data_IF_438123387508
#
_entry.id   IF_438123387508
#
_cell.length_a   1.000
_cell.length_b   1.000
_cell.length_c   1.000
_cell.angle_alpha   90.00
_cell.angle_beta   90.00
_cell.angle_gamma   90.00
#
_symmetry.space_group_name_H-M   'P 1'
#
loop_
_entity.id
_entity.type
_entity.pdbx_description
1 polymer ?
#
# COMPACT_ATOMS: atom_id res chain seq x y z
N UNK A 1 24.43 -29.79 29.76
CA UNK A 1 25.47 -28.94 28.90
C UNK A 1 25.88 -28.95 27.38
N UNK A 2 24.69 -28.12 26.77
CA UNK A 2 25.10 -27.68 25.74
C UNK A 2 26.18 -26.35 25.96
N UNK A 3 27.38 -26.24 24.31
CA UNK A 3 28.17 -25.06 24.41
C UNK A 3 27.67 -24.35 24.09
N UNK A 4 27.95 -22.73 24.35
CA UNK A 4 27.03 -21.65 24.02
C UNK A 4 28.21 -21.39 22.59
N UNK A 5 26.76 -20.54 21.99
CA UNK A 5 27.65 -20.31 20.30
C UNK A 5 27.73 -18.37 20.70
N UNK A 6 29.26 -18.29 20.80
CA UNK A 6 29.90 -17.24 20.63
C UNK A 6 28.71 -16.23 19.53
N UNK A 7 28.41 -15.05 19.99
CA UNK A 7 27.58 -13.79 19.36
C UNK A 7 28.63 -12.81 19.11
N UNK A 8 29.14 -12.51 17.33
CA UNK A 8 30.47 -11.87 17.03
C UNK A 8 29.24 -10.43 16.88
N UNK A 9 29.88 -9.34 18.00
CA UNK A 9 30.19 -8.27 17.94
C UNK A 9 30.19 -7.49 16.24
N UNK A 10 29.96 -6.41 15.97
CA UNK A 10 30.03 -5.46 14.93
C UNK A 10 31.03 -4.61 15.12
N UNK A 11 32.51 -4.40 14.39
CA UNK A 11 33.28 -3.13 14.83
C UNK A 11 33.06 -1.90 14.67
N UNK A 12 33.43 -1.21 16.19
CA UNK A 12 33.29 0.20 16.31
C UNK A 12 33.42 1.68 15.01
N UNK A 13 33.15 2.26 14.56
CA UNK A 13 33.67 3.02 13.67
C UNK A 13 34.11 4.11 14.44
N UNK A 14 35.56 4.60 13.98
CA UNK A 14 36.05 5.80 15.14
C UNK A 14 36.12 6.75 13.94
N UNK A 15 35.88 8.26 14.43
CA UNK A 15 35.69 9.38 13.63
C UNK A 15 36.61 10.11 13.24
N UNK A 16 37.20 10.10 11.79
CA UNK A 16 38.17 10.58 11.10
C UNK A 16 37.61 11.23 10.07
N UNK A 17 37.86 13.02 10.42
CA UNK A 17 37.98 14.00 9.83
C UNK A 17 38.48 14.02 8.20
N UNK A 18 38.00 14.55 6.75
CA UNK A 18 38.69 14.76 6.24
C UNK A 18 37.67 15.94 5.45
N UNK A 19 37.61 17.13 4.84
CA UNK A 19 36.38 17.74 4.57
C UNK A 19 37.37 18.66 3.51
N UNK A 20 36.79 18.65 2.63
CA UNK A 20 37.44 18.84 0.62
C UNK A 20 36.09 19.51 0.29
N UNK A 21 35.30 20.55 0.08
CA UNK A 21 35.21 21.95 -0.82
C UNK A 21 33.99 21.46 -1.51
N UNK A 22 32.85 21.70 -1.22
CA UNK A 22 31.73 21.95 -2.23
C UNK A 22 32.15 22.89 -3.01
N UNK A 23 31.50 22.88 -4.74
CA UNK A 23 31.78 23.75 -5.82
C UNK A 23 30.39 24.02 -6.11
N UNK A 24 29.17 24.97 -6.17
CA UNK A 24 27.90 25.13 -6.36
C UNK A 24 28.18 25.16 -7.81
N UNK A 25 26.96 23.92 -7.80
CA UNK A 25 26.47 24.70 -9.13
C UNK A 25 25.13 23.95 -9.43
N UNK A 26 24.13 24.50 -8.73
CA UNK A 26 22.83 23.80 -8.28
C UNK A 26 22.03 24.16 -10.26
N UNK A 27 22.38 23.05 -10.67
CA UNK A 27 21.40 23.02 -11.99
C UNK A 27 20.24 22.79 -11.68
N UNK A 28 18.93 23.50 -12.47
CA UNK A 28 17.68 23.06 -12.44
C UNK A 28 17.22 21.66 -12.03
N UNK A 29 16.60 21.51 -11.08
CA UNK A 29 16.44 19.99 -10.79
C UNK A 29 15.77 18.88 -11.84
N UNK A 30 16.40 18.13 -12.33
CA UNK A 30 15.65 17.08 -13.21
C UNK A 30 13.93 16.44 -12.71
N UNK A 31 13.26 16.99 -13.61
CA UNK A 31 11.63 16.07 -13.35
C UNK A 31 12.14 14.18 -13.12
N UNK A 32 11.24 13.46 -12.25
CA UNK A 32 11.00 12.42 -11.53
C UNK A 32 12.29 11.79 -12.72
N UNK A 33 13.11 11.44 -12.05
CA UNK A 33 14.32 10.36 -13.01
C UNK A 33 13.97 9.10 -12.95
N UNK A 34 13.14 8.41 -14.49
CA UNK A 34 12.77 7.01 -14.34
C UNK A 34 13.00 6.04 -13.93
N UNK A 35 13.62 5.10 -12.85
CA UNK A 35 14.22 4.57 -12.33
C UNK A 35 14.88 3.60 -13.37
N UNK A 36 16.33 4.14 -13.44
CA UNK A 36 17.09 2.83 -14.44
C UNK A 36 17.31 1.95 -13.09
N UNK A 37 16.53 0.82 -13.11
CA UNK A 37 16.84 -0.19 -12.52
C UNK A 37 16.99 -1.34 -13.49
N UNK A 38 18.41 -1.42 -13.76
CA UNK A 38 18.81 -3.31 -13.89
C UNK A 38 17.96 -3.46 -15.11
N UNK A 39 19.23 -3.66 -16.32
CA UNK A 39 19.14 -4.41 -17.78
C UNK A 39 19.46 -5.50 -17.50
N UNK A 40 18.24 -6.22 -16.61
CA UNK A 40 18.46 -7.79 -16.55
C UNK A 40 17.75 -8.46 -17.04
N UNK A 41 17.34 -8.42 -18.27
CA UNK A 41 16.29 -9.57 -19.16
C UNK A 41 16.33 -11.22 -18.15
N UNK A 42 16.89 -11.71 -17.26
CA UNK A 42 16.51 -12.68 -16.66
C UNK A 42 15.41 -12.25 -15.49
N UNK A 43 15.86 -11.41 -14.59
CA UNK A 43 15.11 -10.61 -14.11
C UNK A 43 13.67 -10.29 -14.27
N UNK A 44 13.51 -9.34 -15.59
CA UNK A 44 12.24 -9.28 -16.51
C UNK A 44 11.15 -10.66 -16.40
N UNK A 45 12.02 -11.46 -17.52
CA UNK A 45 11.27 -12.29 -17.86
C UNK A 45 10.86 -13.68 -16.54
N UNK A 46 11.57 -13.59 -15.02
CA UNK A 46 11.24 -14.07 -14.04
C UNK A 46 10.33 -13.40 -13.45
N UNK A 47 10.07 -12.21 -13.12
CA UNK A 47 8.61 -11.31 -12.71
C UNK A 47 7.50 -11.38 -13.55
N UNK A 48 7.97 -11.56 -14.54
CA UNK A 48 6.73 -11.56 -15.91
C UNK A 48 5.95 -12.88 -16.14
N UNK A 49 7.09 -13.66 -15.83
CA UNK A 49 6.39 -15.04 -15.37
C UNK A 49 5.15 -15.43 -14.40
N UNK A 50 5.81 -14.88 -13.46
CA UNK A 50 4.83 -14.75 -12.14
C UNK A 50 3.54 -13.78 -12.40
N UNK A 51 3.42 -12.65 -13.49
CA UNK A 51 2.63 -11.97 -13.51
C UNK A 51 1.60 -13.14 -14.52
N UNK A 52 2.24 -13.47 -15.76
CA UNK A 52 1.48 -14.60 -16.60
C UNK A 52 0.41 -15.85 -15.81
N UNK A 53 1.31 -16.11 -14.49
CA UNK A 53 0.83 -17.43 -14.04
C UNK A 53 -0.37 -16.76 -12.75
N UNK A 54 -0.18 -15.72 -12.55
CA UNK A 54 -1.45 -14.75 -11.57
C UNK A 54 -2.29 -14.75 -12.66
N UNK A 55 -2.25 -14.79 -13.86
CA UNK A 55 -3.50 -14.27 -14.96
C UNK A 55 -4.28 -15.74 -15.72
N UNK A 56 -3.53 -16.82 -15.45
CA UNK A 56 -3.36 -18.19 -16.26
C UNK A 56 -4.93 -18.07 -16.36
N UNK A 57 -5.86 -18.70 -16.90
CA UNK A 57 -7.57 -18.79 -16.92
C UNK A 57 -7.34 -19.89 -16.02
N UNK A 58 -6.54 -21.10 -15.92
CA UNK A 58 -6.25 -21.95 -14.94
C UNK A 58 -6.70 -22.41 -13.81
N UNK A 59 -6.32 -20.96 -13.24
CA UNK A 59 -5.79 -20.75 -11.90
C UNK A 59 -7.03 -20.78 -11.38
N UNK A 60 -6.94 -21.62 -10.01
CA UNK A 60 -8.21 -21.94 -9.01
C UNK A 60 -8.82 -20.50 -8.45
N UNK A 61 -10.31 -20.47 -8.52
CA UNK A 61 -10.75 -19.24 -8.46
C UNK A 61 -11.42 -19.37 -7.25
N UNK A 62 -11.97 -18.03 -6.20
CA UNK A 62 -12.17 -18.27 -5.07
C UNK A 62 -13.36 -19.55 -4.66
N UNK A 63 -14.38 -19.67 -5.51
CA UNK A 63 -15.21 -20.45 -5.36
C UNK A 63 -14.87 -21.81 -5.70
N UNK A 64 -14.08 -22.49 -6.48
CA UNK A 64 -13.13 -23.48 -6.64
C UNK A 64 -12.26 -23.82 -5.00
N UNK A 65 -11.29 -22.77 -5.22
CA UNK A 65 -10.22 -22.60 -3.54
C UNK A 65 -11.35 -22.91 -2.80
N UNK A 66 -12.63 -22.48 -2.42
CA UNK A 66 -13.68 -22.43 -1.67
C UNK A 66 -14.12 -23.98 -1.28
N UNK A 67 -14.44 -25.06 -2.57
CA UNK A 67 -15.23 -25.82 -2.90
C UNK A 67 -14.01 -26.77 -2.16
N UNK A 68 -12.85 -26.95 -2.00
CA UNK A 68 -11.63 -27.48 -1.82
C UNK A 68 -11.19 -27.32 -0.03
N UNK A 69 -11.56 -26.10 0.51
CA UNK A 69 -10.60 -26.12 1.86
C UNK A 69 -12.24 -25.98 2.54
N UNK A 70 -13.01 -25.45 2.72
CA UNK A 70 -14.58 -25.04 3.11
C UNK A 70 -15.52 -26.43 3.26
N UNK A 71 -16.25 -26.61 4.38
CA UNK A 71 -17.49 -26.93 4.40
C UNK A 71 -18.42 -26.42 4.35
N UNK A 72 -20.01 -26.78 4.55
CA UNK A 72 -21.32 -26.03 4.59
C UNK A 72 -21.40 -24.35 3.93
N UNK A 73 -21.13 -24.33 2.52
CA UNK A 73 -20.91 -23.33 1.87
C UNK A 73 -22.08 -22.70 1.78
N UNK A 74 -22.56 -22.08 1.93
CA UNK A 74 -24.12 -21.06 1.81
C UNK A 74 -23.53 -19.65 1.55
N UNK A 75 -23.85 -19.18 0.08
CA UNK A 75 -23.74 -17.89 -0.92
C UNK A 75 -24.86 -16.98 -0.42
N UNK A 76 -24.41 -16.27 -0.16
CA UNK A 76 -25.63 -15.05 -0.25
C UNK A 76 -25.22 -13.74 -0.79
N UNK A 77 -26.89 -13.31 -1.65
CA UNK A 77 -26.80 -12.07 -2.78
C UNK A 77 -27.23 -11.04 -2.53
N UNK A 78 -26.77 -9.81 -3.51
CA UNK A 78 -27.65 -8.67 -3.06
C UNK A 78 -26.51 -8.00 -2.22
N UNK A 79 -26.90 -6.86 -2.38
CA UNK A 79 -26.09 -5.45 -1.87
C UNK A 79 -27.27 -4.69 -1.05
N UNK A 80 -28.58 -5.44 -1.36
CA UNK A 80 -30.23 -4.46 -0.75
C UNK A 80 -29.75 -3.27 -1.31
N UNK A 81 -29.67 -2.43 -2.23
CA UNK A 81 -29.87 -0.77 -2.88
C UNK A 81 -29.94 -1.37 -4.39
N UNK A 82 -28.78 -1.96 -5.29
CA UNK A 82 -29.03 -1.67 -5.95
C UNK A 82 -29.25 -3.23 -7.00
N UNK A 83 -28.26 -3.69 -6.65
CA UNK A 83 -27.96 -5.43 -7.50
C UNK A 83 -27.51 -6.52 -7.16
N UNK A 84 -27.14 -7.47 -7.00
CA UNK A 84 -26.57 -8.70 -6.83
C UNK A 84 -25.04 -8.50 -8.12
N UNK A 85 -23.70 -8.38 -7.48
CA UNK A 85 -22.84 -8.11 -8.35
C UNK A 85 -22.35 -9.74 -8.36
N UNK A 86 -22.54 -10.09 -9.78
CA UNK A 86 -21.33 -11.28 -10.15
C UNK A 86 -19.92 -11.13 -9.76
N UNK A 87 -19.50 -10.72 -9.89
CA UNK A 87 -18.08 -10.37 -10.07
C UNK A 87 -17.29 -10.44 -8.55
N UNK A 88 -18.18 -10.62 -7.17
CA UNK A 88 -17.87 -10.76 -5.83
C UNK A 88 -18.82 -11.55 -5.18
N UNK A 89 -18.31 -12.64 -4.80
CA UNK A 89 -19.26 -13.67 -4.16
C UNK A 89 -19.31 -13.87 -2.60
N UNK A 90 -19.53 -14.15 -1.95
CA UNK A 90 -19.72 -13.73 -0.41
C UNK A 90 -20.79 -14.96 0.12
N UNK A 91 -20.79 -15.12 1.29
CA UNK A 91 -21.57 -15.87 2.36
C UNK A 91 -20.86 -16.80 3.24
N UNK A 92 -21.36 -17.57 3.85
CA UNK A 92 -21.18 -18.46 4.65
C UNK A 92 -20.57 -19.44 4.69
N UNK A 93 -19.71 -20.03 5.45
CA UNK A 93 -18.71 -21.08 5.28
C UNK A 93 -18.35 -21.70 7.09
N UNK A 94 -17.58 -23.23 6.67
CA UNK A 94 -16.89 -23.58 7.99
C UNK A 94 -15.34 -24.01 7.43
N UNK A 95 -14.23 -23.26 7.65
CA UNK A 95 -13.03 -23.84 7.49
C UNK A 95 -12.30 -24.47 8.49
N UNK A 96 -11.69 -25.52 8.73
CA UNK A 96 -11.10 -26.04 9.75
C UNK A 96 -12.19 -26.59 10.90
N UNK A 97 -13.93 -26.38 10.85
CA UNK A 97 -14.48 -26.85 11.55
C UNK A 97 -14.89 -25.20 11.91
N UNK A 98 -14.90 -24.16 11.90
CA UNK A 98 -15.07 -23.00 12.73
C UNK A 98 -15.71 -22.27 11.00
N UNK A 99 -16.80 -21.68 11.79
CA UNK A 99 -17.52 -21.19 11.12
C UNK A 99 -16.87 -19.51 11.00
N UNK A 100 -17.42 -18.96 9.58
CA UNK A 100 -16.86 -18.03 8.97
C UNK A 100 -17.86 -17.27 7.94
N UNK A 101 -17.45 -15.91 8.11
CA UNK A 101 -18.16 -15.71 6.94
C UNK A 101 -16.67 -15.27 5.99
N UNK A 102 -17.06 -15.84 4.13
CA UNK A 102 -16.51 -15.50 2.95
C UNK A 102 -16.60 -14.45 1.93
N UNK A 103 -15.73 -13.15 1.60
CA UNK A 103 -15.94 -12.69 0.27
C UNK A 103 -14.70 -13.01 -0.43
N UNK A 104 -14.63 -12.83 -1.85
CA UNK A 104 -14.24 -12.60 -2.72
C UNK A 104 -14.11 -12.70 -4.15
N UNK A 105 -13.62 -12.13 -4.49
CA UNK A 105 -13.58 -11.89 -6.18
C UNK A 105 -13.64 -12.94 -7.34
N UNK A 106 -14.78 -13.12 -8.25
CA UNK A 106 -15.41 -14.30 -8.92
C UNK A 106 -15.08 -13.61 -10.47
N UNK A 107 -13.64 -14.44 -10.69
CA UNK A 107 -13.45 -14.51 -12.42
C UNK A 107 -14.42 -16.04 -12.96
N UNK A 108 -14.66 -16.06 -14.09
CA UNK A 108 -15.17 -17.20 -15.14
C UNK A 108 -14.08 -18.02 -15.19
N UNK A 109 -14.23 -19.22 -15.26
CA UNK A 109 -13.36 -20.38 -15.57
C UNK A 109 -13.47 -20.65 -17.31
N UNK A 110 -14.47 -19.94 -17.93
CA UNK A 110 -14.94 -19.98 -19.11
C UNK A 110 -15.35 -18.50 -19.48
N UNK A 111 -15.19 -18.57 -20.75
CA UNK A 111 -15.55 -16.85 -21.73
C UNK A 111 -16.60 -16.50 -21.36
N UNK A 112 -17.70 -17.13 -21.46
CA UNK A 112 -19.24 -16.93 -20.87
C UNK A 112 -19.76 -16.57 -19.44
N UNK A 113 -18.83 -17.51 -18.90
CA UNK A 113 -18.64 -17.06 -17.30
C UNK A 113 -18.00 -15.62 -16.65
N UNK A 114 -16.74 -15.50 -17.77
CA UNK A 114 -15.86 -14.50 -17.47
C UNK A 114 -16.40 -13.30 -17.95
N UNK A 115 -17.11 -13.22 -18.97
CA UNK A 115 -18.10 -11.66 -19.02
C UNK A 115 -19.48 -11.76 -18.34
N UNK A 116 -19.94 -13.07 -17.44
CA UNK A 116 -20.98 -12.98 -16.69
C UNK A 116 -20.48 -12.48 -15.20
N UNK A 117 -19.26 -12.51 -14.58
CA UNK A 117 -18.35 -12.31 -13.99
C UNK A 117 -18.20 -11.30 -13.94
N UNK A 118 -18.26 -10.58 -14.94
CA UNK A 118 -17.09 -8.97 -15.45
C UNK A 118 -15.53 -9.41 -15.21
N UNK A 119 -15.30 -10.31 -15.98
CA UNK A 119 -13.98 -10.95 -15.14
C UNK A 119 -13.02 -10.55 -13.89
N UNK A 120 -14.49 -10.27 -13.18
CA UNK A 120 -13.97 -10.46 -11.48
C UNK A 120 -13.06 -9.13 -11.16
N UNK A 121 -14.37 -7.86 -11.95
CA UNK A 121 -14.06 -6.68 -11.50
C UNK A 121 -15.44 -6.28 -11.04
N UNK A 122 -15.30 -5.58 -10.00
CA UNK A 122 -16.47 -5.41 -9.05
C UNK A 122 -16.90 -4.15 -9.77
N UNK A 123 -18.14 -4.16 -9.20
CA UNK A 123 -19.22 -2.52 -9.63
C UNK A 123 -19.37 -1.85 -8.18
N UNK A 124 -19.51 -1.03 -8.09
CA UNK A 124 -19.96 -0.32 -6.50
C UNK A 124 -21.19 -0.91 -5.46
N UNK A 125 -21.84 -2.15 -6.24
CA UNK A 125 -22.87 -2.57 -5.47
C UNK A 125 -22.26 -3.80 -5.19
N UNK A 126 -21.37 -3.86 -5.37
CA UNK A 126 -19.88 -5.33 -4.90
C UNK A 126 -19.64 -5.25 -3.51
N UNK A 127 -18.65 -4.30 -3.62
CA UNK A 127 -18.06 -3.48 -2.51
C UNK A 127 -19.55 -3.40 -1.53
N UNK A 128 -20.25 -2.91 -1.67
CA UNK A 128 -21.67 -2.99 -0.80
C UNK A 128 -21.96 -4.10 -0.48
N UNK A 129 -22.40 -4.96 -1.15
CA UNK A 129 -22.80 -6.46 -0.98
C UNK A 129 -21.85 -6.72 0.05
N UNK A 130 -20.16 -6.78 0.20
CA UNK A 130 -19.46 -7.11 0.84
C UNK A 130 -19.10 -6.50 2.16
N UNK A 131 -19.30 -5.00 2.45
CA UNK A 131 -19.68 -4.32 3.72
C UNK A 131 -20.97 -4.70 4.41
N UNK A 132 -21.47 -5.20 3.94
CA UNK A 132 -22.94 -6.11 4.55
C UNK A 132 -23.00 -7.45 4.84
N UNK A 133 -21.79 -7.81 4.07
CA UNK A 133 -21.61 -9.73 4.81
C UNK A 133 -20.38 -9.27 6.17
N UNK A 134 -19.94 -8.41 5.72
CA UNK A 134 -18.45 -7.52 6.84
C UNK A 134 -19.41 -7.23 8.27
N UNK A 135 -20.89 -6.68 8.05
CA UNK A 135 -21.54 -5.91 9.27
C UNK A 135 -22.14 -7.33 10.24
N UNK A 136 -22.65 -8.35 9.04
CA UNK A 136 -22.90 -9.90 9.34
C UNK A 136 -22.19 -10.77 10.12
N UNK A 137 -20.68 -10.15 9.71
CA UNK A 137 -19.41 -11.41 10.60
C UNK A 137 -19.42 -10.94 12.06
N UNK A 138 -19.51 -9.42 11.93
CA UNK A 138 -19.36 -8.66 13.09
C UNK A 138 -20.33 -8.75 14.50
N UNK A 139 -21.43 -8.87 13.75
CA UNK A 139 -23.12 -9.00 14.23
C UNK A 139 -22.70 -10.43 15.15
N UNK A 140 -22.72 -11.24 14.07
CA UNK A 140 -22.36 -12.81 14.56
C UNK A 140 -20.64 -13.15 14.94
N UNK A 141 -19.85 -12.59 14.94
CA UNK A 141 -19.00 -12.87 15.99
C UNK A 141 -17.78 -13.47 15.10
N UNK A 142 -18.70 -13.69 14.04
CA UNK A 142 -17.77 -15.04 13.16
C UNK A 142 -16.59 -14.33 12.27
N UNK A 143 -15.28 -14.71 12.12
CA UNK A 143 -13.66 -14.34 11.43
C UNK A 143 -14.09 -14.30 9.63
N UNK A 144 -13.92 -12.88 9.61
CA UNK A 144 -14.08 -12.75 8.05
C UNK A 144 -12.73 -13.29 7.39
N UNK A 145 -12.96 -13.98 6.00
CA UNK A 145 -12.12 -14.57 4.79
C UNK A 145 -11.94 -14.06 3.72
N UNK A 146 -10.94 -13.11 3.59
CA UNK A 146 -11.22 -12.61 2.02
C UNK A 146 -10.22 -12.69 0.92
N UNK A 147 -11.24 -13.07 -0.31
CA UNK A 147 -9.92 -13.75 -1.60
C UNK A 147 -9.93 -12.93 -2.29
N UNK A 148 -8.64 -12.66 -2.83
CA UNK A 148 -8.48 -11.36 -3.78
C UNK A 148 -7.60 -11.69 -5.46
N UNK A 149 -8.77 -11.85 -6.34
CA UNK A 149 -8.24 -12.09 -7.49
C UNK A 149 -9.19 -11.12 -8.60
N UNK A 150 -8.55 -10.04 -8.72
CA UNK A 150 -9.41 -8.71 -9.62
C UNK A 150 -8.48 -8.08 -10.25
N UNK A 151 -8.46 -7.91 -11.26
CA UNK A 151 -7.33 -6.65 -12.09
C UNK A 151 -8.12 -5.17 -11.68
N UNK A 152 -8.83 -5.53 -11.10
CA UNK A 152 -9.28 -3.73 -10.51
C UNK A 152 -10.91 -3.74 -10.52
N UNK A 153 -10.99 -2.72 -10.05
CA UNK A 153 -12.61 -2.66 -10.05
C UNK A 153 -13.03 -1.94 -11.17
N UNK A 154 -14.43 -2.07 -11.66
CA UNK A 154 -15.10 -1.56 -12.82
C UNK A 154 -14.76 -0.61 -13.79
N UNK A 155 -13.68 0.08 -14.52
CA UNK A 155 -13.35 1.48 -14.78
C UNK A 155 -14.36 2.22 -15.80
N UNK A 156 -15.74 1.62 -15.34
CA UNK A 156 -16.94 2.39 -16.54
C UNK A 156 -17.76 3.50 -15.92
N UNK A 157 -18.23 4.09 -16.94
CA UNK A 157 -19.49 5.15 -16.94
C UNK A 157 -20.42 4.61 -15.48
N UNK A 158 -21.17 3.63 -15.37
CA UNK A 158 -22.43 2.74 -14.85
C UNK A 158 -21.65 2.86 -13.51
N UNK A 159 -20.15 2.35 -13.35
CA UNK A 159 -19.57 2.41 -11.77
C UNK A 159 -19.36 4.00 -11.44
N UNK A 160 -19.00 4.84 -12.07
CA UNK A 160 -19.11 6.16 -11.90
C UNK A 160 -20.12 6.70 -11.39
N UNK A 161 -21.30 6.39 -11.75
CA UNK A 161 -22.43 7.13 -11.77
C UNK A 161 -23.01 6.16 -10.48
N UNK A 162 -22.59 5.58 -10.32
CA UNK A 162 -23.04 5.09 -8.86
C UNK A 162 -22.28 4.81 -8.13
N UNK A 163 -21.19 5.65 -7.71
CA UNK A 163 -20.37 5.82 -6.55
C UNK A 163 -19.17 4.74 -6.76
N UNK A 164 -17.95 4.43 -7.66
CA UNK A 164 -17.16 3.46 -6.88
C UNK A 164 -16.20 3.27 -5.95
N UNK A 165 -15.44 5.05 -5.99
CA UNK A 165 -14.50 5.45 -5.41
C UNK A 165 -15.44 5.79 -3.82
N UNK A 166 -16.36 6.07 -3.74
CA UNK A 166 -17.02 5.87 -2.19
C UNK A 166 -17.33 4.66 -1.87
N UNK A 167 -17.62 3.67 -2.73
CA UNK A 167 -18.08 2.12 -1.87
C UNK A 167 -16.54 1.80 -1.85
N UNK A 168 -15.86 1.75 -2.75
CA UNK A 168 -14.11 1.50 -2.10
C UNK A 168 -13.82 1.97 -0.78
N UNK A 169 -13.83 3.42 -0.64
CA UNK A 169 -13.58 4.00 0.39
C UNK A 169 -14.12 3.71 1.90
N UNK A 170 -15.72 3.64 1.58
CA UNK A 170 -16.25 3.11 2.81
C UNK A 170 -16.06 1.82 3.21
N UNK A 171 -15.66 1.12 2.49
CA UNK A 171 -15.50 -0.66 2.24
C UNK A 171 -13.81 -0.64 2.72
N UNK A 172 -12.93 0.04 2.62
CA UNK A 172 -11.45 0.26 3.48
C UNK A 172 -11.82 1.22 5.05
N UNK A 173 -12.70 1.80 5.27
CA UNK A 173 -12.96 2.35 6.56
C UNK A 173 -13.53 1.28 7.42
N UNK A 174 -14.69 0.79 6.39
CA UNK A 174 -15.54 -0.61 7.33
C UNK A 174 -14.61 -1.25 7.81
N UNK A 175 -13.64 -1.87 7.12
CA UNK A 175 -12.94 -2.92 7.49
C UNK A 175 -11.61 -2.59 8.41
N UNK A 176 -10.92 -1.34 8.06
CA UNK A 176 -10.09 -0.99 9.42
C UNK A 176 -10.86 -0.56 10.84
N UNK A 177 -12.21 -0.78 10.66
CA UNK A 177 -12.53 -0.63 12.32
C UNK A 177 -13.43 -1.62 12.69
N UNK A 178 -13.40 -3.03 12.05
CA UNK A 178 -14.28 -3.94 12.48
C UNK A 178 -13.79 -5.10 13.00
N UNK A 179 -14.42 -5.36 14.01
CA UNK A 179 -14.26 -5.93 15.15
C UNK A 179 -14.37 -7.44 15.39
N UNK A 180 -14.26 -7.98 14.34
CA UNK A 180 -13.21 -9.34 13.94
C UNK A 180 -12.42 -9.89 13.74
N UNK A 181 -11.85 -11.18 13.74
CA UNK A 181 -10.54 -11.68 12.66
C UNK A 181 -10.60 -11.27 11.65
N UNK A 182 -10.13 -11.02 10.80
CA UNK A 182 -9.83 -10.46 9.34
C UNK A 182 -8.75 -11.45 8.71
N UNK A 183 -8.73 -12.12 7.68
CA UNK A 183 -7.68 -13.14 7.12
C UNK A 183 -7.88 -12.63 5.78
N UNK A 184 -7.13 -12.00 4.72
CA UNK A 184 -7.28 -11.87 3.41
C UNK A 184 -6.16 -13.00 2.50
N UNK A 185 -6.55 -13.48 2.12
CA UNK A 185 -5.76 -13.95 1.23
C UNK A 185 -5.69 -13.28 -0.72
N UNK A 186 -4.35 -13.15 -1.46
CA UNK A 186 -4.64 -12.94 -2.99
C UNK A 186 -4.17 -14.27 -3.05
N UNK A 187 -4.92 -14.57 -4.06
CA UNK A 187 -5.26 -16.00 -5.02
C UNK A 187 -4.70 -15.72 -6.26
N UNK A 188 -4.85 -14.02 -6.99
CA UNK A 188 -4.25 -14.37 -8.18
C UNK A 188 -3.87 -12.75 -8.18
N UNK A 189 -4.56 -12.20 -8.65
CA UNK A 189 -4.35 -10.42 -9.37
C UNK A 189 -4.96 -9.77 -7.94
N UNK A 190 -3.70 -9.13 -7.26
CA UNK A 190 -4.50 -7.75 -6.92
C UNK A 190 -4.19 -6.55 -7.65
N UNK A 191 -5.29 -6.23 -7.74
CA UNK A 191 -5.54 -5.03 -8.62
C UNK A 191 -5.84 -3.99 -8.23
N UNK A 192 -4.96 -2.78 -7.38
CA UNK A 192 -5.42 -1.22 -6.91
C UNK A 192 -6.59 -1.39 -5.58
N UNK A 193 -6.70 -0.50 -5.95
CA UNK A 193 -7.91 0.04 -4.84
C UNK A 193 -9.12 -1.03 -5.24
N UNK A 194 -9.44 -1.22 -6.22
CA UNK A 194 -10.18 -2.93 -6.49
C UNK A 194 -10.04 -3.98 -5.51
N UNK A 195 -8.80 -4.28 -5.30
CA UNK A 195 -8.55 -5.36 -4.61
C UNK A 195 -8.54 -5.16 -3.06
N UNK A 196 -7.71 -3.48 -2.53
CA UNK A 196 -7.69 -3.06 -0.92
C UNK A 196 -9.08 -2.89 -0.78
N UNK A 197 -10.03 -2.58 -1.18
CA UNK A 197 -11.44 -3.04 -1.07
C UNK A 197 -12.06 -4.14 -0.30
N UNK A 198 -11.26 -5.26 -0.35
CA UNK A 198 -11.37 -6.35 1.21
C UNK A 198 -10.38 -6.80 1.10
N UNK A 199 -9.09 -6.18 0.76
CA UNK A 199 -7.91 -6.49 1.85
C UNK A 199 -7.48 -6.01 3.22
N UNK A 200 -8.26 -5.02 3.75
CA UNK A 200 -7.81 -4.41 5.09
C UNK A 200 -8.21 -5.51 6.14
N UNK A 201 -7.01 -6.13 6.77
CA UNK A 201 -6.91 -7.26 7.29
C UNK A 201 -6.60 -7.24 8.51
N UNK A 202 -6.11 -8.44 9.30
CA UNK A 202 -5.15 -8.52 9.99
C UNK A 202 -4.00 -9.17 9.92
N UNK A 203 -4.40 -10.22 9.14
CA UNK A 203 -3.49 -10.87 8.03
C UNK A 203 -3.75 -11.23 6.47
N UNK A 204 -2.79 -10.89 5.97
CA UNK A 204 -2.74 -10.77 4.57
C UNK A 204 -1.75 -12.31 4.48
N UNK A 205 -2.56 -12.94 3.18
CA UNK A 205 -1.70 -14.19 2.72
C UNK A 205 -1.98 -13.55 1.60
N UNK A 206 -0.96 -14.39 0.92
CA UNK A 206 -0.84 -14.63 -0.43
C UNK A 206 -0.27 -16.05 -1.13
N UNK A 207 -0.97 -16.10 -2.53
CA UNK A 207 0.26 -17.30 -3.17
C UNK A 207 1.17 -17.10 -3.57
N UNK A 208 2.35 -17.75 -3.86
CA UNK A 208 3.64 -17.42 -4.48
C UNK A 208 3.49 -16.33 -5.55
N UNK A 209 2.78 -17.22 -7.11
CA UNK A 209 2.36 -16.15 -7.86
C UNK A 209 1.91 -15.19 -8.21
N UNK A 210 0.86 -14.96 -7.09
CA UNK A 210 0.34 -14.12 -6.97
C UNK A 210 0.64 -12.27 -6.96
N UNK A 211 0.12 -11.27 -7.36
CA UNK A 211 0.53 -10.00 -7.75
C UNK A 211 -0.25 -9.44 -6.91
N UNK A 212 0.11 -8.07 -6.40
CA UNK A 212 -0.55 -7.06 -5.93
C UNK A 212 0.54 -5.87 -6.25
N UNK A 213 -0.12 -4.96 -6.60
CA UNK A 213 0.03 -2.96 -7.13
C UNK A 213 -1.02 -2.83 -7.44
N UNK A 214 -0.78 -1.18 -6.88
CA UNK A 214 -1.63 0.54 -7.27
C UNK A 214 -1.74 0.25 -8.44
N UNK A 215 -1.49 -0.21 -9.70
CA UNK A 215 -1.81 0.10 -11.12
C UNK A 215 -1.30 -1.41 -11.78
N UNK A 216 -2.32 -1.58 -13.03
CA UNK A 216 -1.54 -2.71 -13.62
C UNK A 216 0.08 -2.76 -14.59
N UNK A 217 0.86 -3.15 -14.33
CA UNK A 217 2.10 -3.34 -15.26
C UNK A 217 1.81 -2.30 -16.27
N UNK A 218 0.75 -2.54 -17.37
CA UNK A 218 0.73 -2.23 -18.77
C UNK A 218 0.22 -0.29 -19.04
N UNK A 219 -0.46 -0.23 -17.37
CA UNK A 219 -0.82 1.20 -16.98
C UNK A 219 0.10 1.35 -16.55
N UNK A 220 1.01 1.21 -16.00
CA UNK A 220 2.51 1.94 -15.37
C UNK A 220 3.48 1.99 -16.79
N UNK A 221 3.39 1.44 -17.66
CA UNK A 221 4.31 1.51 -18.68
C UNK A 221 3.65 2.46 -19.73
N UNK A 222 2.28 2.26 -20.29
CA UNK A 222 1.94 3.45 -20.53
C UNK A 222 1.66 4.90 -19.82
N UNK A 223 2.13 5.30 -19.16
CA UNK A 223 2.35 6.31 -18.35
C UNK A 223 3.66 7.03 -18.04
N UNK A 224 4.67 6.46 -17.84
CA UNK A 224 5.96 6.28 -17.23
C UNK A 224 7.01 6.03 -18.87
N UNK A 225 6.85 5.06 -19.11
CA UNK A 225 7.44 5.14 -20.66
C UNK A 225 6.60 5.60 -22.06
N UNK A 226 5.44 5.99 -21.92
CA UNK A 226 4.40 5.92 -23.09
C UNK A 226 4.65 4.84 -23.81
N UNK A 227 4.87 3.75 -23.46
CA UNK A 227 4.86 2.42 -24.35
C UNK A 227 4.48 1.50 -23.58
N UNK A 228 3.43 0.59 -23.95
CA UNK A 228 2.75 -0.58 -23.38
C UNK A 228 3.87 -1.68 -23.74
N UNK A 229 4.67 -1.57 -24.36
CA UNK A 229 5.91 -2.22 -24.82
C UNK A 229 6.94 -2.74 -23.74
N UNK A 230 6.93 -1.99 -22.58
CA UNK A 230 7.70 -1.76 -21.50
C UNK A 230 7.03 -2.18 -20.02
N UNK A 231 6.12 -2.92 -20.32
CA UNK A 231 5.17 -3.61 -19.16
C UNK A 231 6.17 -4.99 -18.28
N UNK A 232 6.82 -5.28 -18.65
CA UNK A 232 7.80 -6.22 -17.98
C UNK A 232 8.90 -4.74 -17.35
N UNK A 233 9.18 -4.72 -17.66
CA UNK A 233 9.99 -3.59 -16.85
C UNK A 233 9.13 -2.72 -16.23
N UNK A 234 7.92 -2.24 -16.30
CA UNK A 234 7.00 -1.76 -15.02
C UNK A 234 7.16 -2.46 -14.15
N UNK A 235 6.80 -4.11 -14.74
CA UNK A 235 6.46 -5.03 -13.38
C UNK A 235 7.36 -5.12 -12.40
N UNK A 236 9.22 -5.21 -12.87
CA UNK A 236 10.27 -5.44 -12.08
C UNK A 236 10.02 -4.23 -11.19
N UNK A 237 10.19 -2.88 -12.04
CA UNK A 237 10.09 -1.68 -10.86
C UNK A 237 8.80 -0.99 -10.14
N UNK A 238 7.76 -1.59 -10.02
CA UNK A 238 6.80 -1.57 -9.33
C UNK A 238 6.94 -2.72 -7.70
N UNK A 239 7.76 -3.98 -8.28
CA UNK A 239 8.01 -4.67 -7.24
C UNK A 239 6.98 -5.48 -6.69
N UNK A 240 6.03 -5.87 -7.45
CA UNK A 240 4.63 -6.36 -7.34
C UNK A 240 4.58 -7.94 -7.08
N UNK A 241 5.25 -8.52 -7.01
CA UNK A 241 5.26 -10.08 -6.53
C UNK A 241 4.86 -10.45 -5.20
N UNK A 242 4.59 -11.57 -4.97
CA UNK A 242 4.48 -11.88 -3.26
C UNK A 242 5.39 -11.75 -2.56
N UNK A 243 6.32 -12.20 -2.65
CA UNK A 243 8.25 -12.39 -2.39
C UNK A 243 8.60 -11.05 -2.29
N UNK A 244 8.21 -9.90 -3.11
CA UNK A 244 8.29 -8.84 -2.97
C UNK A 244 7.81 -7.58 -1.73
N UNK A 245 6.16 -8.03 -2.12
CA UNK A 245 5.24 -7.61 -1.28
C UNK A 245 5.37 -7.75 0.54
N UNK A 246 5.98 -9.14 0.46
CA UNK A 246 6.23 -9.96 1.73
C UNK A 246 7.62 -8.92 2.39
N UNK A 247 8.71 -8.81 1.13
CA UNK A 247 9.87 -8.08 1.61
C UNK A 247 9.73 -6.33 2.22
N UNK A 248 8.25 -6.03 1.65
CA UNK A 248 8.04 -4.38 2.13
C UNK A 248 7.07 -4.71 3.19
N UNK A 249 6.42 -5.20 3.78
CA UNK A 249 5.41 -6.14 4.94
C UNK A 249 4.34 -5.79 4.52
N UNK A 250 3.96 -5.61 3.33
CA UNK A 250 2.81 -5.41 3.02
C UNK A 250 1.72 -6.98 3.28
N UNK A 251 2.47 -7.73 3.20
CA UNK A 251 2.36 -9.35 2.71
C UNK A 251 2.58 -9.96 4.10
N UNK A 252 2.50 -10.89 4.82
CA UNK A 252 2.40 -11.43 6.31
C UNK A 252 3.06 -12.81 5.85
N UNK A 253 2.48 -13.59 4.59
CA UNK A 253 2.60 -15.04 4.24
C UNK A 253 2.76 -15.21 2.49
N UNK A 254 3.90 -15.64 2.40
CA UNK A 254 3.72 -16.37 1.32
C UNK A 254 3.36 -17.94 1.13
N UNK A 255 2.41 -18.56 0.12
CA UNK A 255 2.11 -19.85 0.71
C UNK A 255 2.53 -20.37 -1.00
N UNK A 256 3.85 -21.74 -0.68
CA UNK A 256 4.44 -21.79 -1.72
C UNK A 256 3.14 -22.54 -3.09
N UNK A 257 3.36 -22.39 -4.01
CA UNK A 257 2.36 -23.21 -5.30
C UNK A 257 2.81 -24.86 -5.75
N UNK A 258 2.23 -25.40 -6.04
CA UNK A 258 2.40 -26.80 -6.66
C UNK A 258 3.65 -26.60 -7.93
N UNK A 259 4.52 -27.23 -8.08
CA UNK A 259 4.98 -27.10 -9.61
C UNK A 259 5.14 -25.61 -10.04
N UNK A 260 4.38 -25.99 -11.61
CA UNK A 260 4.73 -24.30 -12.02
C UNK A 260 3.56 -23.66 -12.14
N UNK A 261 2.57 -23.76 -10.73
CA UNK A 261 1.81 -22.99 -10.72
C UNK A 261 0.66 -23.72 -10.14
N UNK A 262 -0.17 -22.46 -9.10
CA UNK A 262 -1.60 -23.34 -8.52
C UNK A 262 -2.34 -23.98 -9.37
N UNK A 263 -2.32 -23.89 -10.79
CA UNK A 263 -3.10 -24.15 -11.80
C UNK A 263 -3.11 -26.01 -11.74
N UNK A 264 -1.75 -26.48 -11.65
CA UNK A 264 -1.15 -27.39 -11.92
C UNK A 264 -1.47 -28.71 -10.96
N UNK A 265 -2.13 -28.43 -9.71
CA UNK A 265 -2.69 -29.05 -8.69
C UNK A 265 -3.69 -28.43 -7.60
N UNK A 266 -4.45 -27.77 -8.08
CA UNK A 266 -5.50 -26.95 -7.20
C UNK A 266 -5.64 -27.74 -5.99
N UNK A 267 -5.98 -29.35 -5.59
CA UNK A 267 -5.85 -29.99 -4.64
C UNK A 267 -4.93 -29.78 -3.23
N UNK A 268 -3.52 -29.74 -3.72
CA UNK A 268 -2.29 -29.32 -3.20
C UNK A 268 -2.28 -27.95 -2.65
N UNK A 269 -2.65 -26.88 -3.58
CA UNK A 269 -2.40 -25.48 -3.66
C UNK A 269 -3.71 -25.38 -1.99
N UNK A 270 -4.84 -25.64 -2.48
CA UNK A 270 -6.02 -25.62 -1.33
C UNK A 270 -5.78 -26.34 -0.53
N UNK A 271 -4.97 -27.23 -0.15
CA UNK A 271 -4.59 -27.95 1.20
C UNK A 271 -3.35 -26.96 1.86
N UNK A 272 -2.10 -26.43 1.28
CA UNK A 272 -1.37 -25.72 1.67
C UNK A 272 -2.11 -24.30 2.06
N UNK A 273 -3.05 -24.14 1.27
CA UNK A 273 -3.67 -22.55 1.99
C UNK A 273 -4.62 -22.73 2.91
N UNK A 274 -5.61 -24.02 3.25
CA UNK A 274 -6.03 -24.16 4.17
C UNK A 274 -4.90 -23.92 6.16
N UNK A 275 -4.15 -24.62 5.68
CA UNK A 275 -3.14 -25.12 6.69
C UNK A 275 -2.74 -23.69 7.14
N UNK A 276 -2.19 -22.68 6.27
CA UNK A 276 -1.93 -21.42 6.89
C UNK A 276 -3.60 -20.82 7.27
N UNK A 277 -4.10 -20.90 6.55
CA UNK A 277 -5.85 -20.16 6.78
C UNK A 277 -6.28 -20.54 8.20
N UNK A 278 -6.35 -21.63 8.66
CA UNK A 278 -6.45 -22.16 9.96
C UNK A 278 -5.60 -21.87 11.01
N UNK A 279 -4.29 -22.06 10.64
CA UNK A 279 -3.21 -21.70 11.49
C UNK A 279 -3.32 -19.96 11.76
N UNK A 280 -3.37 -19.31 11.41
CA UNK A 280 -3.60 -17.78 11.49
C UNK A 280 -5.47 -17.41 11.96
N UNK A 281 -6.08 -18.28 11.25
CA UNK A 281 -7.76 -18.02 12.39
C UNK A 281 -7.33 -18.66 13.93
N UNK A 282 -6.71 -19.45 13.84
CA UNK A 282 -6.84 -20.31 15.79
C UNK A 282 -5.94 -19.11 16.11
N UNK A 283 -5.42 -18.21 15.67
CA UNK A 283 -4.38 -17.41 16.44
C UNK A 283 -5.11 -15.75 17.04
N UNK A 284 -5.81 -15.63 15.30
CA UNK A 284 -6.16 -14.27 15.99
C UNK A 284 -7.95 -14.59 16.84
N UNK A 285 -8.36 -15.29 16.51
CA UNK A 285 -9.76 -15.68 16.91
C UNK A 285 -9.67 -15.87 18.99
N UNK A 286 -8.14 -15.81 19.33
CA UNK A 286 -8.18 -16.12 20.65
C UNK A 286 -7.65 -14.42 21.38
N UNK A 287 -7.82 -13.17 20.34
CA UNK A 287 -7.19 -12.14 21.06
C UNK A 287 -8.70 -11.06 20.94
N UNK A 288 -8.35 -10.34 22.23
CA UNK A 288 -9.76 -9.31 21.73
C UNK A 288 -10.18 -8.29 21.10
N UNK A 289 -11.18 -8.22 20.35
CA UNK A 289 -11.29 -7.63 19.24
C UNK A 289 -11.23 -6.12 18.94
N UNK A 290 -10.70 -5.10 20.03
CA UNK A 290 -10.18 -4.10 20.42
C UNK A 290 -9.05 -4.15 20.46
N UNK A 291 -7.82 -4.95 20.59
CA UNK A 291 -6.99 -5.36 20.00
C UNK A 291 -6.79 -5.68 18.48
N UNK A 292 -7.50 -6.20 18.38
CA UNK A 292 -7.75 -6.55 16.11
C UNK A 292 -7.60 -5.39 15.99
N UNK A 293 -8.82 -4.33 15.98
CA UNK A 293 -8.60 -3.33 15.46
C UNK A 293 -7.32 -2.20 16.02
N UNK A 294 -7.00 -2.30 17.07
CA UNK A 294 -5.77 -1.44 17.40
C UNK A 294 -4.44 -2.05 16.28
N UNK A 295 -4.26 -3.05 16.49
CA UNK A 295 -3.25 -3.46 15.83
C UNK A 295 -3.45 -3.84 14.47
N UNK A 296 -4.42 -3.95 14.02
CA UNK A 296 -4.79 -3.49 12.01
C UNK A 296 -4.27 -2.09 11.91
N UNK A 297 -4.95 -0.84 13.01
CA UNK A 297 -4.72 0.06 12.67
C UNK A 297 -3.13 0.49 12.51
N UNK A 298 -2.13 -0.13 13.68
CA UNK A 298 -1.08 0.58 14.00
C UNK A 298 -0.43 -0.19 12.70
N UNK A 299 -0.48 -1.46 11.86
CA UNK A 299 0.34 -2.34 11.28
C UNK A 299 -0.05 -1.14 9.65
N UNK A 300 -0.96 -0.40 9.48
CA UNK A 300 -1.67 0.21 7.84
C UNK A 300 -1.03 1.78 8.65
N UNK A 301 -0.74 2.34 9.84
CA UNK A 301 -0.09 3.36 10.47
C UNK A 301 1.43 3.48 9.74
N UNK A 302 1.99 2.31 10.14
CA UNK A 302 3.28 2.18 9.55
C UNK A 302 3.71 2.11 8.21
N UNK A 303 2.99 1.54 7.44
CA UNK A 303 3.10 1.56 6.19
C UNK A 303 3.49 2.70 5.70
N UNK A 304 4.51 2.53 4.97
CA UNK A 304 5.08 3.79 4.02
C UNK A 304 6.38 4.35 4.50
N UNK A 305 7.65 4.42 3.85
CA UNK A 305 8.61 4.92 4.02
C UNK A 305 8.96 6.70 3.99
N UNK A 306 9.34 8.09 4.77
CA UNK A 306 9.54 9.13 4.48
C UNK A 306 10.17 9.64 5.16
N UNK A 307 11.23 10.77 4.90
CA UNK A 307 11.99 11.12 5.51
C UNK A 307 11.05 12.99 5.79
N UNK A 308 11.12 13.05 6.67
CA UNK A 308 10.63 14.46 7.32
C UNK A 308 11.40 15.56 7.01
N UNK A 309 10.97 16.48 5.93
CA UNK A 309 11.78 17.58 5.81
C UNK A 309 11.82 18.70 6.88
N UNK A 310 12.52 18.95 7.74
CA UNK A 310 12.42 20.00 8.80
C UNK A 310 11.95 21.57 7.95
N UNK A 311 11.21 22.18 8.76
CA UNK A 311 10.62 23.75 8.12
C UNK A 311 12.22 24.17 7.63
N UNK A 312 12.58 24.22 6.24
CA UNK A 312 13.63 25.31 5.65
C UNK A 312 13.57 26.55 6.63
N UNK A 313 14.79 26.81 7.32
CA UNK A 313 15.13 27.77 8.00
C UNK A 313 15.33 28.77 7.00
N UNK A 314 14.75 29.59 6.19
CA UNK A 314 14.58 30.46 5.12
C UNK A 314 14.91 31.77 6.38
N UNK A 315 16.31 32.24 6.54
CA UNK A 315 16.44 32.96 7.03
C UNK A 315 15.32 34.22 6.28
N UNK A 316 14.32 34.75 7.01
CA UNK A 316 13.73 35.84 6.91
C UNK A 316 14.69 36.83 6.39
N UNK A 317 14.05 37.04 5.27
CA UNK A 317 15.63 38.35 4.54
C UNK A 317 15.06 39.36 5.56
N UNK A 318 15.93 40.37 6.35
CA UNK A 318 14.98 41.29 7.05
C UNK A 318 14.94 42.62 6.24
N UNK A 319 13.62 42.64 6.34
CA UNK A 319 13.01 43.69 5.37
C UNK A 319 13.55 45.14 5.81
N UNK A 320 14.41 45.16 5.56
CA UNK A 320 14.97 46.77 5.98
C UNK A 320 13.52 47.68 6.12
N UNK A 321 13.21 48.32 7.28
CA UNK A 321 12.50 49.06 7.51
C UNK A 321 12.41 50.04 6.99
N UNK A 322 11.58 51.20 6.56
CA UNK A 322 11.43 52.34 5.82
C UNK A 322 13.25 53.23 6.34
N UNK A 323 13.15 53.28 7.56
CA UNK A 323 14.43 54.10 8.49
C UNK A 323 15.90 53.47 7.90
N UNK A 324 15.79 51.78 7.37
CA UNK A 324 16.73 51.30 7.16
C UNK A 324 17.26 52.19 5.68
N UNK A 325 16.55 51.79 4.87
CA UNK A 325 16.21 51.84 3.20
C UNK A 325 16.88 53.22 2.81
N UNK A 326 16.14 54.48 4.12
CA UNK A 326 16.15 56.08 3.89
C UNK A 326 17.97 55.79 4.72
N UNK A 327 18.43 54.97 5.16
CA UNK A 327 19.62 55.45 6.02
C UNK A 327 20.53 54.73 4.20
N UNK A 328 20.43 53.82 3.83
CA UNK A 328 20.97 53.49 2.51
C UNK A 328 21.04 54.74 2.03
N UNK A 329 19.93 55.18 1.15
CA UNK A 329 19.31 56.30 0.03
C UNK A 329 20.68 57.65 0.69
N UNK A 330 20.82 57.72 2.02
CA UNK A 330 21.51 58.90 2.70
C UNK A 330 22.93 58.90 2.58
N UNK A 331 23.57 57.49 2.68
CA UNK A 331 24.64 56.82 2.70
C UNK A 331 25.67 57.08 1.15
N UNK A 332 24.54 56.88 0.26
CA UNK A 332 24.78 56.82 -1.48
C UNK A 332 25.00 58.13 -2.00
N UNK A 333 24.03 58.75 -1.12
CA UNK A 333 23.89 60.32 -1.45
C UNK A 333 25.06 60.72 -1.23
N UNK A 334 25.48 60.65 0.32
CA UNK A 334 27.10 61.06 0.82
C UNK A 334 28.24 60.42 -0.01
N UNK A 335 28.04 59.82 -0.82
CA UNK A 335 29.11 58.72 -1.66
C UNK A 335 29.19 59.75 -2.69
N UNK A 336 28.08 59.63 -3.27
CA UNK A 336 27.97 60.69 -4.22
C UNK A 336 28.26 62.19 -4.53
N UNK A 337 28.46 62.76 -3.60
CA UNK A 337 28.96 64.43 -3.20
C UNK A 337 29.94 64.35 -2.50
N UNK A 338 30.98 63.41 -2.49
CA UNK A 338 31.97 63.75 -2.30
C UNK A 338 32.79 63.82 -0.81
N UNK A 339 31.54 64.28 0.05
CA UNK A 339 32.06 64.57 1.54
C UNK A 339 32.80 63.47 2.31
N UNK A 340 33.96 63.83 2.43
CA UNK A 340 34.76 62.78 2.87
C UNK A 340 35.13 63.11 4.38
N UNK A 341 34.50 63.69 5.41
CA UNK A 341 33.98 63.96 6.66
C UNK A 341 34.79 63.01 7.97
N UNK A 342 35.80 63.30 8.08
CA UNK A 342 36.56 62.50 9.08
C UNK A 342 36.28 63.12 10.54
N UNK A 343 35.76 62.23 11.17
CA UNK A 343 35.15 62.49 12.63
C UNK A 343 34.80 61.41 13.66
N UNK A 344 35.99 60.46 14.35
CA UNK A 344 36.30 60.27 15.24
C UNK A 344 35.15 59.03 15.54
N UNK A 345 35.75 57.70 16.18
CA UNK A 345 36.04 56.33 16.96
C UNK A 345 34.91 56.79 18.14
N UNK A 346 33.69 56.57 18.63
CA UNK A 346 33.55 56.35 20.06
C UNK A 346 32.92 54.91 20.26
N UNK A 347 33.66 54.80 21.74
CA UNK A 347 33.81 53.48 21.95
C UNK A 347 32.69 53.39 23.18
N UNK A 348 31.42 51.97 23.05
CA UNK A 348 31.15 51.30 23.89
C UNK A 348 29.79 51.43 24.34
N UNK A 349 28.55 50.89 25.35
CA UNK A 349 28.67 49.32 26.02
C UNK A 349 27.87 48.74 25.38
N UNK A 350 27.63 47.19 25.49
CA UNK A 350 26.31 46.41 25.84
C UNK A 350 25.18 47.08 26.67
N UNK A 351 24.07 45.70 26.75
CA UNK A 351 22.66 45.60 27.24
C UNK A 351 22.22 44.93 26.50
N UNK A 352 22.23 43.81 27.22
CA UNK A 352 21.21 42.15 27.51
C UNK A 352 19.71 43.41 27.72
N UNK A 353 19.00 42.93 26.87
CA UNK A 353 17.29 43.14 27.43
C UNK A 353 16.57 42.22 26.38
N UNK A 354 15.71 41.08 26.93
CA UNK A 354 14.38 39.72 27.29
C UNK A 354 13.61 40.43 26.08
N UNK A 355 13.26 39.28 25.20
CA UNK A 355 12.04 39.53 24.80
C UNK A 355 11.07 38.36 25.49
N UNK A 356 9.66 39.21 25.47
CA UNK A 356 8.79 38.66 26.21
C UNK A 356 8.32 37.74 25.08
N UNK A 357 7.49 36.52 25.64
CA UNK A 357 6.75 35.04 24.87
C UNK A 357 5.70 35.38 24.60
N UNK A 358 5.20 35.21 23.20
CA UNK A 358 4.45 35.47 22.38
C UNK A 358 2.99 34.61 23.22
N UNK A 359 1.82 34.90 22.84
CA UNK A 359 0.67 34.27 23.14
C UNK A 359 -0.07 33.74 22.60
N UNK A 360 -0.70 32.34 22.67
CA UNK A 360 -1.48 31.65 21.99
C UNK A 360 -2.57 32.41 22.09
N UNK A 361 -3.31 32.15 20.36
CA UNK A 361 -4.58 32.07 20.38
C UNK A 361 -4.97 31.62 19.11
N UNK A 362 -5.64 30.70 18.79
CA UNK A 362 -7.09 30.45 18.99
C UNK A 362 -7.13 28.81 17.83
#
# INVERSE_FOLDING_TARGET
MPEPVTVSQPPSADPGTENAAASDDLTVADGPRIPQLIDDETLREAVWARVQLARDVKRPHTLELLSLIADDVVELHGDRLFRDDPALVGGFCRIGGRRVVFVGHQKGAETDENIRRNFGMPHPEGYRKAMRLFALAERLQLPVVTFVDTPGAFPGPASEERGVAEAIARSIATMSRLRTPIVTVITGEGGSGGALAIAVADVVIALENAIYSVISPEGCASILWRSSGASQQAAVAMRLTAGEQAALGVIDLVVPEPGEGAHTDPAETAGRLRQALVGELDLLVARDPGELVESRYSRFREMGSYATVGPETTARAERHGIGGRLRELLQDGRAALGWTGHGRQRSQPGGDMDDPPLREEI
#
